data_IF_277601193348
#
_entry.id   IF_277601193348
#
_cell.length_a   1.000
_cell.length_b   1.000
_cell.length_c   1.000
_cell.angle_alpha   90.00
_cell.angle_beta   90.00
_cell.angle_gamma   90.00
#
_symmetry.space_group_name_H-M   'P 1'
#
loop_
_entity.id
_entity.type
_entity.pdbx_description
1 polymer ?
#
# COMPACT_ATOMS: atom_id res chain seq x y z
N UNK A 1 33.29 -19.28 -46.85
CA UNK A 1 33.26 -18.78 -45.81
C UNK A 1 31.85 -19.42 -45.14
N UNK A 2 31.86 -20.17 -43.64
CA UNK A 2 31.28 -21.09 -43.20
C UNK A 2 29.98 -19.50 -42.25
N UNK A 3 29.01 -20.07 -42.61
CA UNK A 3 27.77 -19.08 -41.80
C UNK A 3 27.71 -19.84 -40.37
N UNK A 4 27.91 -19.35 -39.37
CA UNK A 4 28.09 -19.81 -38.07
C UNK A 4 26.41 -19.06 -37.29
N UNK A 5 25.35 -20.05 -37.23
CA UNK A 5 24.75 -19.94 -36.22
C UNK A 5 24.84 -19.42 -35.19
N UNK A 6 24.02 -18.38 -34.79
CA UNK A 6 23.43 -17.94 -33.33
C UNK A 6 22.58 -18.33 -32.94
N UNK A 7 22.40 -19.09 -32.11
CA UNK A 7 20.77 -19.94 -31.80
C UNK A 7 21.31 -19.53 -29.83
N UNK A 8 20.41 -19.30 -29.09
CA UNK A 8 20.04 -19.39 -28.00
C UNK A 8 20.10 -17.92 -27.01
N UNK A 9 18.74 -17.60 -26.47
CA UNK A 9 18.40 -16.93 -25.65
C UNK A 9 17.88 -15.32 -25.73
N UNK A 10 17.43 -15.62 -26.49
CA UNK A 10 16.03 -14.57 -26.29
C UNK A 10 14.71 -14.94 -25.75
N UNK A 11 14.83 -14.89 -24.54
CA UNK A 11 13.84 -15.09 -23.91
C UNK A 11 12.55 -14.49 -23.85
N UNK A 12 11.63 -14.80 -24.55
CA UNK A 12 10.51 -14.65 -25.05
C UNK A 12 9.28 -14.51 -23.74
N UNK A 13 9.45 -12.59 -24.54
CA UNK A 13 8.62 -11.90 -23.40
C UNK A 13 6.78 -11.95 -23.64
N UNK A 14 6.68 -13.02 -24.27
CA UNK A 14 5.46 -13.17 -24.30
C UNK A 14 4.04 -14.33 -23.91
N UNK A 15 5.36 -15.21 -22.87
CA UNK A 15 4.61 -16.80 -21.98
C UNK A 15 4.63 -15.41 -20.55
N UNK A 16 3.47 -14.88 -20.45
CA UNK A 16 3.39 -14.19 -18.68
C UNK A 16 1.68 -14.02 -18.90
N UNK A 17 1.17 -14.01 -19.95
CA UNK A 17 -0.18 -13.78 -20.11
C UNK A 17 -0.84 -14.56 -20.85
N UNK A 18 -0.41 -16.34 -20.01
CA UNK A 18 -1.74 -17.06 -20.22
C UNK A 18 -1.96 -18.26 -19.42
N UNK A 19 -2.26 -17.31 -18.23
CA UNK A 19 -2.72 -18.46 -16.53
C UNK A 19 -4.42 -17.42 -16.34
N UNK A 20 -4.91 -16.50 -16.77
CA UNK A 20 -6.01 -15.71 -15.92
C UNK A 20 -6.85 -15.23 -17.14
N UNK A 21 -7.71 -16.40 -17.96
CA UNK A 21 -8.39 -16.38 -18.88
C UNK A 21 -9.23 -17.23 -19.33
N UNK A 22 -10.33 -17.61 -18.27
CA UNK A 22 -11.14 -18.69 -19.20
C UNK A 22 -12.49 -18.53 -18.20
N UNK A 23 -13.24 -17.75 -17.13
CA UNK A 23 -14.16 -18.04 -16.59
C UNK A 23 -15.23 -18.10 -17.45
N UNK A 24 -15.77 -19.41 -17.82
CA UNK A 24 -16.75 -19.50 -18.42
C UNK A 24 -18.12 -19.51 -17.88
N UNK A 25 -18.64 -18.37 -18.17
CA UNK A 25 -20.14 -17.74 -17.95
C UNK A 25 -21.44 -18.56 -18.34
N UNK A 26 -21.41 -19.83 -18.58
CA UNK A 26 -23.13 -20.41 -18.77
C UNK A 26 -23.93 -20.12 -18.11
N UNK A 27 -25.04 -19.43 -18.86
CA UNK A 27 -26.09 -19.02 -18.20
C UNK A 27 -27.29 -20.15 -17.40
N UNK A 28 -27.07 -19.82 -16.14
CA UNK A 28 -28.12 -20.99 -15.09
C UNK A 28 -28.42 -19.96 -13.98
N UNK A 29 -29.43 -19.98 -14.25
CA UNK A 29 -30.32 -19.41 -12.17
C UNK A 29 -29.66 -19.92 -10.82
N UNK A 30 -29.29 -19.23 -9.92
CA UNK A 30 -29.08 -19.31 -8.98
C UNK A 30 -29.42 -18.43 -7.97
N UNK A 31 -29.91 -18.61 -6.63
CA UNK A 31 -30.87 -17.98 -6.30
C UNK A 31 -29.76 -16.85 -5.21
N UNK A 32 -29.83 -15.92 -5.00
CA UNK A 32 -28.87 -14.68 -3.89
C UNK A 32 -28.00 -14.35 -3.29
N UNK A 33 -27.27 -14.21 -4.53
CA UNK A 33 -25.66 -13.80 -4.67
C UNK A 33 -25.98 -12.11 -4.49
N UNK A 34 -26.05 -11.63 -3.47
CA UNK A 34 -25.63 -10.36 -3.56
C UNK A 34 -24.28 -10.21 -3.72
N UNK A 35 -23.59 -10.44 -4.68
CA UNK A 35 -22.57 -10.21 -5.03
C UNK A 35 -22.41 -8.42 -4.86
N UNK A 36 -21.44 -8.73 -3.63
CA UNK A 36 -20.47 -7.32 -3.17
C UNK A 36 -19.67 -6.81 -4.43
N UNK A 37 -20.20 -5.21 -4.91
CA UNK A 37 -19.28 -4.92 -5.78
C UNK A 37 -18.00 -4.96 -5.81
N UNK A 38 -17.18 -5.32 -6.50
CA UNK A 38 -16.24 -5.40 -5.88
C UNK A 38 -14.82 -4.39 -6.85
N UNK A 39 -14.04 -3.85 -7.27
CA UNK A 39 -13.04 -2.97 -8.01
C UNK A 39 -11.61 -3.45 -7.50
N UNK A 40 -10.90 -3.54 -8.25
CA UNK A 40 -9.45 -3.28 -8.21
C UNK A 40 -8.48 -2.39 -7.55
N UNK A 41 -7.69 -2.68 -6.54
CA UNK A 41 -6.76 -2.02 -6.12
C UNK A 41 -5.47 -2.65 -6.56
N UNK A 42 -4.56 -1.64 -7.33
CA UNK A 42 -3.05 -1.38 -7.85
C UNK A 42 -2.22 -0.81 -6.35
N UNK A 43 -1.49 -1.40 -5.72
CA UNK A 43 -0.78 -0.73 -4.84
C UNK A 43 0.80 -0.86 -5.50
N UNK A 44 1.58 0.25 -5.48
CA UNK A 44 2.88 1.19 -6.32
C UNK A 44 3.47 1.50 -5.04
N UNK A 45 4.42 1.33 -5.65
CA UNK A 45 6.14 1.97 -4.40
C UNK A 45 6.81 2.77 -5.34
N UNK A 46 7.24 3.82 -4.39
CA UNK A 46 7.87 4.92 -5.09
C UNK A 46 9.01 5.31 -4.40
N UNK A 47 10.43 6.09 -4.25
CA UNK A 47 11.00 6.32 -3.82
C UNK A 47 11.47 8.07 -3.58
N UNK A 48 11.45 8.79 -2.62
CA UNK A 48 11.09 10.54 -2.58
C UNK A 48 13.17 10.86 -2.54
N UNK A 49 13.63 11.71 -3.09
CA UNK A 49 14.68 12.06 -3.05
C UNK A 49 14.75 12.77 -1.53
N UNK A 50 15.96 11.79 -0.58
CA UNK A 50 15.62 12.17 0.88
C UNK A 50 17.23 11.57 0.99
N UNK A 51 18.14 10.95 1.60
CA UNK A 51 19.47 10.18 1.95
C UNK A 51 19.32 8.98 1.13
N UNK A 52 18.95 8.68 0.10
CA UNK A 52 18.45 7.25 -0.94
C UNK A 52 19.96 7.75 -1.72
N UNK A 53 20.21 8.33 -1.79
CA UNK A 53 21.99 8.90 -2.81
C UNK A 53 23.29 8.29 -1.88
N UNK A 54 22.79 8.08 -0.46
CA UNK A 54 23.99 7.28 0.08
C UNK A 54 24.13 5.64 -0.38
N UNK A 55 22.86 5.31 -0.69
CA UNK A 55 22.62 4.15 -0.68
C UNK A 55 23.48 3.52 -2.43
N UNK A 56 23.77 2.05 -2.90
CA UNK A 56 23.81 1.63 -3.73
C UNK A 56 22.63 0.55 -4.06
N UNK A 57 21.90 -0.14 -3.05
CA UNK A 57 20.84 -0.71 -3.25
C UNK A 57 20.10 -0.51 -2.03
N UNK A 58 18.65 -0.26 -1.79
CA UNK A 58 17.69 -0.02 -0.96
C UNK A 58 16.65 -1.43 -1.29
N UNK A 59 16.92 -2.35 -0.75
CA UNK A 59 15.28 -3.33 -1.28
C UNK A 59 14.93 -3.42 0.44
N UNK A 60 13.31 -3.48 -0.09
CA UNK A 60 12.32 -3.62 0.94
C UNK A 60 11.35 -4.71 0.56
N UNK A 61 11.48 -5.50 1.54
CA UNK A 61 10.82 -6.50 1.15
C UNK A 61 8.89 -6.87 1.68
N UNK A 62 8.39 -6.61 1.16
CA UNK A 62 6.70 -6.84 1.46
C UNK A 62 6.03 -7.92 1.67
N UNK A 63 5.46 -7.92 2.87
CA UNK A 63 5.10 -9.26 2.66
C UNK A 63 3.14 -9.42 2.66
N UNK A 64 2.09 -7.85 3.04
CA UNK A 64 1.13 -7.92 2.88
C UNK A 64 0.81 -6.15 3.16
N UNK A 65 -0.30 -6.11 3.05
CA UNK A 65 -0.94 -4.85 3.13
C UNK A 65 -1.92 -5.15 4.44
N UNK A 66 -1.66 -3.43 5.50
CA UNK A 66 -3.62 -3.90 6.03
C UNK A 66 -4.19 -2.44 5.63
N UNK A 67 -5.57 -2.51 5.74
CA UNK A 67 -7.10 -1.85 4.71
C UNK A 67 -7.09 -1.19 6.05
N UNK A 68 -7.43 0.15 6.21
CA UNK A 68 -8.58 1.23 6.94
C UNK A 68 -9.52 1.26 6.43
N UNK A 69 -11.01 0.64 6.45
CA UNK A 69 -11.89 1.21 5.59
C UNK A 69 -12.09 2.49 6.61
N UNK A 70 -13.66 3.32 6.34
CA UNK A 70 -14.31 3.77 7.04
C UNK A 70 -14.67 3.57 8.63
N UNK A 71 -14.04 4.40 9.42
CA UNK A 71 -14.31 3.98 11.03
C UNK A 71 -12.86 3.23 11.98
N UNK A 72 -11.84 2.65 10.74
CA UNK A 72 -10.97 2.02 11.08
C UNK A 72 -9.84 2.70 11.92
N UNK A 73 -9.15 1.91 12.68
CA UNK A 73 -7.94 3.09 13.35
C UNK A 73 -6.73 2.42 12.68
N UNK A 74 -5.38 3.08 12.64
CA UNK A 74 -3.72 2.82 12.39
C UNK A 74 -3.49 2.17 12.68
N UNK A 75 -3.86 2.90 14.48
CA UNK A 75 -2.93 2.68 15.18
C UNK A 75 -1.24 3.74 15.29
N UNK A 76 -1.61 4.25 14.18
CA UNK A 76 -0.60 5.41 14.07
C UNK A 76 -0.93 6.84 14.35
N UNK A 77 -0.18 7.27 15.19
CA UNK A 77 -0.37 8.30 15.67
C UNK A 77 0.14 9.23 14.75
N UNK A 78 -1.44 9.85 14.81
CA UNK A 78 -1.11 10.91 13.38
C UNK A 78 0.06 11.56 13.09
N UNK A 79 0.74 11.71 12.12
CA UNK A 79 1.50 12.76 11.30
C UNK A 79 0.48 13.83 10.29
N UNK A 80 -0.54 13.99 11.22
CA UNK A 80 -1.47 15.16 10.89
C UNK A 80 -1.20 16.64 11.00
N UNK A 81 -0.15 17.07 10.15
CA UNK A 81 0.52 18.48 10.93
C UNK A 81 -1.46 19.20 9.97
N UNK A 82 -1.85 18.87 11.10
CA UNK A 82 -3.09 20.21 10.90
C UNK A 82 -2.69 21.24 11.35
N UNK A 83 -2.40 22.36 10.33
CA UNK A 83 -2.61 23.58 10.39
C UNK A 83 -3.92 23.73 10.21
N UNK A 84 -4.43 23.89 11.53
CA UNK A 84 -5.10 24.56 11.61
C UNK A 84 -6.14 25.32 12.98
N UNK A 85 -5.56 26.45 12.79
CA UNK A 85 -5.83 27.65 13.39
C UNK A 85 -7.38 27.43 14.78
N UNK A 86 -7.31 26.92 16.08
CA UNK A 86 -8.39 27.14 17.13
C UNK A 86 -7.69 28.08 18.31
N UNK A 87 -7.68 29.49 18.22
CA UNK A 87 -7.58 30.13 20.18
C UNK A 87 -8.56 29.67 20.58
N UNK A 88 -9.00 29.09 21.80
CA UNK A 88 -9.77 29.37 22.74
C UNK A 88 -8.84 29.49 24.21
N UNK A 89 -8.72 30.64 25.07
CA UNK A 89 -8.43 30.83 26.46
C UNK A 89 -9.85 30.72 27.21
N UNK A 90 -8.90 30.09 28.87
CA UNK A 90 -9.45 30.52 30.14
C UNK A 90 -9.11 29.17 30.82
N UNK A 91 -8.27 28.95 31.41
CA UNK A 91 -8.49 29.86 32.89
C UNK A 91 -9.86 28.74 33.95
N UNK A 92 -9.54 28.79 35.23
CA UNK A 92 -10.29 28.23 36.49
C UNK A 92 -9.14 26.41 36.59
N UNK A 93 -8.96 26.34 37.59
CA UNK A 93 -9.05 26.42 39.38
C UNK A 93 -9.07 25.39 39.75
N UNK A 94 -8.21 25.07 41.41
CA UNK A 94 -8.81 24.46 42.19
C UNK A 94 -8.84 23.34 42.86
N UNK A 95 -7.32 22.74 43.37
CA UNK A 95 -7.34 21.79 44.55
C UNK A 95 -8.26 20.78 45.00
N UNK A 96 -8.32 19.63 45.31
CA UNK A 96 -9.10 19.27 46.40
C UNK A 96 -8.32 17.77 46.87
N UNK A 97 -7.22 17.41 47.34
CA UNK A 97 -7.26 16.35 48.82
C UNK A 97 -7.94 15.08 48.54
N UNK A 98 -6.97 13.98 48.44
CA UNK A 98 -6.61 12.90 49.09
C UNK A 98 -7.70 11.90 50.01
N UNK A 99 -7.34 9.82 49.45
CA UNK A 99 -7.70 9.43 50.41
C UNK A 99 -8.99 8.70 50.00
N UNK A 100 -9.27 7.42 49.61
CA UNK A 100 -10.10 6.31 49.69
C UNK A 100 -9.40 4.64 49.02
N UNK A 101 -9.22 4.08 50.42
CA UNK A 101 -8.45 2.67 49.86
C UNK A 101 -9.03 1.56 50.00
N UNK A 102 -9.69 1.02 48.88
CA UNK A 102 -10.89 0.46 48.72
C UNK A 102 -10.78 -1.35 47.80
N UNK A 103 -9.70 -1.63 47.54
CA UNK A 103 -10.10 -2.81 47.24
C UNK A 103 -10.63 -3.78 46.25
N UNK A 104 -9.92 -4.02 45.25
CA UNK A 104 -10.94 -5.13 44.48
C UNK A 104 -11.73 -5.52 43.40
N UNK A 105 -11.28 -5.57 41.99
CA UNK A 105 -11.62 -6.33 41.25
C UNK A 105 -10.04 -6.59 39.83
N UNK A 106 -9.29 -7.50 40.08
CA UNK A 106 -8.54 -8.45 38.82
C UNK A 106 -9.07 -7.90 37.48
N UNK A 107 -8.23 -6.93 37.00
CA UNK A 107 -7.58 -6.37 35.72
C UNK A 107 -6.29 -6.47 35.84
N UNK A 108 -5.87 -7.51 35.74
CA UNK A 108 -4.51 -7.54 35.23
C UNK A 108 -4.54 -7.80 33.71
N UNK A 109 -5.18 -6.86 33.36
CA UNK A 109 -5.11 -5.69 31.72
C UNK A 109 -3.64 -6.36 31.40
N UNK A 110 -3.58 -8.06 30.99
CA UNK A 110 -2.16 -8.40 29.98
C UNK A 110 -2.77 -7.53 29.34
N UNK A 111 -1.64 -6.45 28.28
CA UNK A 111 -1.64 -5.37 27.87
C UNK A 111 -1.20 -6.35 26.52
N UNK A 112 -2.35 -6.91 26.24
CA UNK A 112 -1.99 -7.27 24.72
C UNK A 112 -2.07 -6.15 24.02
N UNK A 113 -1.37 -5.65 23.28
CA UNK A 113 -1.15 -3.99 22.71
C UNK A 113 -2.69 -4.69 21.65
N UNK A 114 -3.73 -4.56 21.57
CA UNK A 114 -4.97 -4.61 20.77
C UNK A 114 -4.60 -4.12 19.15
N UNK A 115 -4.70 -5.09 18.29
CA UNK A 115 -4.11 -4.25 16.70
C UNK A 115 -5.55 -3.30 17.08
N UNK A 116 -5.21 -1.86 15.69
CA UNK A 116 -6.11 -0.77 16.33
C UNK A 116 -7.35 -1.54 15.49
N UNK A 117 -8.36 -1.00 15.99
CA UNK A 117 -9.80 -1.34 15.69
C UNK A 117 -9.89 -1.79 14.34
N UNK A 118 -10.73 -2.60 13.82
CA UNK A 118 -11.35 -1.91 12.00
C UNK A 118 -10.71 -2.46 11.00
N UNK A 119 -9.00 -2.50 11.04
CA UNK A 119 -7.77 -2.59 9.87
C UNK A 119 -8.60 -4.28 9.12
N UNK A 120 -8.63 -4.51 8.43
CA UNK A 120 -8.30 -5.57 7.57
C UNK A 120 -6.71 -6.04 6.93
N UNK A 121 -6.26 -7.04 7.44
CA UNK A 121 -4.68 -7.86 6.64
C UNK A 121 -5.12 -8.57 5.72
N UNK A 122 -4.50 -7.85 4.48
CA UNK A 122 -4.37 -8.95 3.33
C UNK A 122 -2.81 -9.34 2.81
N UNK A 123 -2.10 -10.67 3.36
CA UNK A 123 -1.13 -11.24 2.51
C UNK A 123 -0.77 -10.92 1.42
N UNK A 124 -0.08 -10.94 0.86
CA UNK A 124 0.50 -11.29 -0.43
C UNK A 124 0.70 -13.28 -0.52
N UNK A 125 0.19 -13.28 -1.72
CA UNK A 125 1.00 -14.63 -2.16
C UNK A 125 2.25 -15.17 -2.41
N UNK A 126 2.89 -13.95 -2.72
CA UNK A 126 4.68 -14.15 -2.25
C UNK A 126 5.20 -12.47 -1.96
N UNK A 127 6.02 -12.85 -1.17
CA UNK A 127 6.75 -11.64 -0.58
C UNK A 127 7.15 -10.86 -2.22
N UNK A 128 6.73 -9.55 -1.99
CA UNK A 128 7.42 -8.82 -3.31
C UNK A 128 8.57 -7.55 -2.73
N UNK A 129 9.76 -8.13 -3.64
CA UNK A 129 10.81 -6.91 -2.95
C UNK A 129 10.74 -5.69 -4.09
N UNK A 130 11.12 -4.57 -3.83
CA UNK A 130 11.53 -3.61 -4.36
C UNK A 130 12.50 -2.81 -3.91
N UNK A 131 13.84 -2.43 -4.85
CA UNK A 131 14.69 -1.88 -5.11
C UNK A 131 14.41 -0.20 -5.02
N UNK A 132 14.35 0.37 -4.09
CA UNK A 132 14.16 2.28 -4.14
C UNK A 132 15.20 3.18 -4.94
N UNK A 133 16.06 2.39 -4.87
CA UNK A 133 17.15 3.18 -5.66
C UNK A 133 17.04 3.21 -7.29
N UNK A 134 16.64 1.76 -7.74
CA UNK A 134 16.09 1.99 -9.14
C UNK A 134 14.48 2.45 -8.91
N UNK A 135 13.82 3.24 -8.17
CA UNK A 135 12.60 4.04 -7.99
C UNK A 135 12.64 5.45 -8.28
N UNK A 136 13.68 6.03 -8.17
CA UNK A 136 14.15 7.38 -8.10
C UNK A 136 13.23 8.39 -9.22
N UNK A 137 13.70 9.06 -9.48
CA UNK A 137 12.65 10.53 -10.67
C UNK A 137 11.71 10.09 -11.19
N UNK A 138 10.82 9.12 -10.10
CA UNK A 138 9.64 9.26 -10.47
C UNK A 138 9.03 7.76 -11.30
N UNK A 139 10.00 6.94 -11.18
CA UNK A 139 9.92 5.48 -11.28
C UNK A 139 8.37 5.00 -10.07
N UNK A 140 7.89 3.83 -10.62
CA UNK A 140 6.91 3.27 -9.62
C UNK A 140 7.40 1.75 -9.90
N UNK A 141 7.22 0.76 -8.81
CA UNK A 141 6.75 -0.43 -8.99
C UNK A 141 5.80 -1.14 -8.26
N UNK A 142 4.75 -1.88 -9.20
CA UNK A 142 3.77 -2.67 -8.59
C UNK A 142 4.21 -3.72 -7.59
N UNK A 143 3.64 -3.11 -6.72
CA UNK A 143 3.50 -4.61 -5.50
C UNK A 143 2.50 -5.59 -4.88
N UNK A 144 1.54 -5.11 -5.63
CA UNK A 144 0.71 -6.14 -5.41
C UNK A 144 -1.04 -5.13 -6.45
N UNK A 145 -1.50 -6.30 -6.85
CA UNK A 145 -2.86 -5.81 -7.07
C UNK A 145 -3.70 -7.06 -7.36
N UNK A 146 -5.31 -6.44 -6.68
CA UNK A 146 -6.15 -7.33 -6.01
C UNK A 146 -7.43 -6.86 -6.20
N UNK A 147 -8.30 -7.70 -5.83
CA UNK A 147 -10.13 -7.51 -5.96
C UNK A 147 -10.80 -6.65 -4.44
N UNK A 148 -11.21 -6.10 -4.04
CA UNK A 148 -11.32 -5.31 -2.90
C UNK A 148 -13.22 -5.29 -3.28
N UNK A 149 -13.60 -4.88 -2.08
CA UNK A 149 -15.08 -4.42 -2.18
C UNK A 149 -15.36 -3.16 -2.09
N UNK A 150 -16.14 -2.63 -2.77
CA UNK A 150 -16.36 -1.43 -2.86
C UNK A 150 -16.32 -0.48 -1.86
N UNK A 151 -15.93 0.70 -1.33
CA UNK A 151 -15.82 1.21 -0.34
C UNK A 151 -15.06 2.23 -0.04
N UNK A 152 -15.02 3.29 1.08
CA UNK A 152 -13.86 4.26 1.06
C UNK A 152 -12.99 3.61 2.43
N UNK A 153 -11.65 3.95 1.94
CA UNK A 153 -10.15 3.20 3.08
C UNK A 153 -9.43 4.56 3.39
N UNK A 154 -9.16 4.68 4.20
CA UNK A 154 -8.79 6.01 4.99
C UNK A 154 -7.10 5.64 5.31
N UNK A 155 -6.53 4.78 5.00
CA UNK A 155 -4.78 4.46 4.83
C UNK A 155 -4.91 2.82 4.17
N UNK A 156 -3.55 3.11 3.92
CA UNK A 156 -2.73 1.67 3.09
C UNK A 156 -1.64 1.87 4.16
N UNK A 157 -1.44 0.53 4.89
CA UNK A 157 0.20 0.25 5.93
C UNK A 157 0.70 -1.45 4.90
N UNK A 158 2.28 -0.73 5.01
CA UNK A 158 2.84 -1.79 4.40
C UNK A 158 3.43 -2.83 5.14
N UNK A 159 3.27 -4.28 5.04
CA UNK A 159 3.74 -4.96 5.81
C UNK A 159 5.05 -5.13 5.32
N UNK A 160 6.32 -4.93 6.27
CA UNK A 160 7.68 -4.71 5.55
C UNK A 160 8.39 -5.72 6.65
N UNK A 161 8.89 -6.67 6.24
CA UNK A 161 9.35 -8.10 6.78
C UNK A 161 11.00 -8.12 6.79
N UNK A 162 11.56 -7.43 6.01
CA UNK A 162 13.06 -6.62 5.92
C UNK A 162 13.40 -5.63 4.89
N UNK A 163 14.56 -4.91 5.26
CA UNK A 163 14.81 -3.69 4.60
C UNK A 163 16.58 -3.94 4.28
N UNK A 164 16.95 -4.41 3.45
CA UNK A 164 18.53 -4.36 3.01
C UNK A 164 19.30 -3.43 2.17
N UNK A 165 20.16 -2.44 2.70
CA UNK A 165 20.60 -2.05 2.49
C UNK A 165 22.22 -1.83 2.27
N UNK A 166 22.67 -1.30 0.83
CA UNK A 166 24.37 -1.26 0.41
C UNK A 166 24.58 0.05 0.45
N UNK A 167 25.58 0.66 0.90
CA UNK A 167 26.04 2.08 0.50
C UNK A 167 26.81 2.10 -0.59
N UNK A 168 27.06 3.40 -1.37
CA UNK A 168 27.75 3.08 -2.28
C UNK A 168 29.53 3.16 -1.72
N UNK A 169 29.40 3.15 -0.67
CA UNK A 169 31.01 2.39 -0.15
C UNK A 169 31.09 1.01 -0.27
N UNK A 170 30.05 0.43 -0.43
CA UNK A 170 29.75 -1.17 -0.71
C UNK A 170 29.55 -1.96 1.01
N UNK A 171 29.41 -1.57 1.68
CA UNK A 171 29.25 -1.49 3.39
C UNK A 171 28.11 -1.49 3.56
N UNK A 172 27.24 -3.02 4.22
CA UNK A 172 26.12 -3.06 4.67
C UNK A 172 25.61 -2.04 5.53
N UNK A 173 24.18 -1.18 5.20
CA UNK A 173 24.02 -0.05 6.23
C UNK A 173 22.22 -0.78 7.06
N UNK A 174 22.28 0.01 8.07
CA UNK A 174 21.30 -0.15 9.01
C UNK A 174 19.93 0.53 9.06
N UNK A 175 18.96 -0.28 8.47
CA UNK A 175 18.12 0.53 8.63
C UNK A 175 16.51 -0.25 8.76
N UNK A 176 16.27 1.02 10.14
CA UNK A 176 14.97 0.37 10.71
C UNK A 176 13.74 0.80 9.86
N UNK A 177 12.55 0.55 10.67
CA UNK A 177 11.33 0.35 10.37
C UNK A 177 10.88 1.59 11.47
N UNK A 178 9.92 2.36 11.26
CA UNK A 178 8.92 2.84 12.39
C UNK A 178 8.70 1.97 12.96
N UNK A 179 8.61 2.22 14.41
CA UNK A 179 8.13 0.96 15.33
C UNK A 179 6.35 0.45 15.30
N UNK A 180 5.86 0.33 16.16
CA UNK A 180 4.34 0.17 16.20
C UNK A 180 2.98 0.67 15.30
N UNK A 181 3.51 1.61 14.33
CA UNK A 181 2.88 1.97 12.76
C UNK A 181 3.89 2.18 11.82
N UNK A 182 4.23 0.59 11.25
CA UNK A 182 4.83 0.68 9.99
C UNK A 182 4.28 0.88 9.18
N UNK A 183 5.16 1.73 8.65
CA UNK A 183 5.01 2.27 7.03
C UNK A 183 3.34 2.50 6.44
N UNK A 184 2.74 3.67 7.18
CA UNK A 184 1.52 3.87 7.31
C UNK A 184 1.36 5.11 6.44
N UNK A 185 0.33 5.05 4.88
CA UNK A 185 -0.08 6.10 4.63
C UNK A 185 -1.20 6.30 4.77
N UNK A 186 -1.69 7.59 5.05
CA UNK A 186 -2.73 8.05 5.85
C UNK A 186 -3.85 9.09 4.76
N UNK A 187 -4.19 8.49 3.55
CA UNK A 187 -4.70 8.75 2.22
C UNK A 187 -6.28 7.99 2.35
N UNK A 188 -7.05 9.19 2.23
CA UNK A 188 -8.34 8.24 1.78
C UNK A 188 -8.40 8.36 0.31
N UNK A 189 -9.30 6.87 -0.29
CA UNK A 189 -8.71 6.72 -1.45
C UNK A 189 -10.68 5.29 -1.71
N UNK A 190 -11.10 5.99 -2.61
CA UNK A 190 -12.22 5.03 -2.64
C UNK A 190 -11.90 3.65 -3.71
N UNK A 191 -12.36 2.54 -3.50
CA UNK A 191 -11.68 1.12 -4.42
C UNK A 191 -14.11 1.39 -5.12
N UNK A 192 -13.54 1.81 -6.34
CA UNK A 192 -14.84 1.56 -6.91
C UNK A 192 -15.18 0.53 -8.34
N UNK A 193 -16.73 -0.32 -8.15
CA UNK A 193 -16.87 -0.85 -9.10
C UNK A 193 -16.33 -0.14 -10.76
N UNK A 194 -15.83 -1.78 -10.95
CA UNK A 194 -15.19 -1.66 -12.51
C UNK A 194 -13.89 -0.72 -12.92
N UNK A 195 -13.57 -0.73 -11.43
CA UNK A 195 -12.30 0.97 -11.43
C UNK A 195 -11.08 0.48 -10.87
N UNK A 196 -10.00 0.06 -11.61
CA UNK A 196 -8.73 -0.07 -11.10
C UNK A 196 -8.14 1.51 -10.55
N UNK A 197 -7.83 1.16 -9.05
CA UNK A 197 -7.78 2.35 -8.22
C UNK A 197 -6.43 2.05 -7.95
N UNK A 198 -4.98 2.55 -8.77
CA UNK A 198 -3.78 2.69 -8.25
C UNK A 198 -3.27 3.81 -7.09
N UNK A 199 -2.48 3.02 -6.07
CA UNK A 199 -2.26 3.67 -4.86
C UNK A 199 -0.86 3.83 -4.83
N UNK A 200 -0.04 4.85 -5.57
CA UNK A 200 1.32 4.66 -4.87
C UNK A 200 2.24 5.14 -3.58
N UNK A 201 2.30 4.48 -2.95
CA UNK A 201 3.28 4.71 -1.90
C UNK A 201 5.12 5.21 -1.49
N UNK A 202 4.83 6.13 -0.97
CA UNK A 202 6.12 6.60 -1.24
C UNK A 202 7.64 6.72 0.09
N UNK A 203 8.24 6.50 -0.21
CA UNK A 203 9.35 6.13 0.78
C UNK A 203 10.80 7.25 0.85
N UNK A 204 11.12 7.37 1.99
CA UNK A 204 12.39 8.19 1.91
C UNK A 204 12.89 7.34 3.46
N UNK A 205 14.60 7.29 2.90
CA UNK A 205 15.49 6.89 3.68
C UNK A 205 15.83 8.48 4.64
N UNK A 206 16.03 8.18 5.82
CA UNK A 206 16.41 9.29 6.36
C UNK A 206 17.45 9.32 7.37
N UNK A 207 19.22 9.64 7.25
CA UNK A 207 20.22 9.46 8.32
C UNK A 207 20.16 9.84 9.25
N UNK A 208 20.01 8.64 10.69
CA UNK A 208 20.33 9.59 11.83
C UNK A 208 21.88 9.73 12.01
N UNK A 209 21.92 10.78 13.41
CA UNK A 209 22.97 11.04 13.97
C UNK A 209 23.85 9.93 13.98
N UNK A 210 23.12 8.67 14.74
CA UNK A 210 23.87 7.38 15.09
C UNK A 210 24.80 6.70 14.31
N UNK A 211 24.12 7.19 12.77
CA UNK A 211 24.77 5.90 11.66
C UNK A 211 23.78 5.37 10.78
N UNK A 212 23.04 4.88 11.36
CA UNK A 212 21.85 4.12 10.94
C UNK A 212 21.18 5.19 9.93
N UNK A 213 20.00 4.39 9.60
CA UNK A 213 19.10 4.61 8.68
C UNK A 213 17.68 4.62 9.03
N UNK A 214 16.61 5.10 9.14
CA UNK A 214 15.10 5.06 8.92
C UNK A 214 14.35 5.19 8.11
N UNK A 215 13.83 4.43 7.45
CA UNK A 215 12.69 4.42 6.18
C UNK A 215 11.50 4.75 6.77
N UNK A 216 10.89 6.13 6.11
CA UNK A 216 9.79 6.99 6.89
C UNK A 216 9.01 6.60 5.38
N UNK A 217 7.61 6.59 5.54
CA UNK A 217 6.57 7.31 4.67
C UNK A 217 6.40 8.58 4.27
N UNK A 218 6.29 8.62 3.03
CA UNK A 218 6.18 10.17 2.38
C UNK A 218 5.06 10.76 2.34
N UNK A 219 4.45 11.45 3.55
CA UNK A 219 2.89 11.81 3.15
C UNK A 219 2.50 12.86 2.21
N UNK A 220 3.65 13.27 1.49
CA UNK A 220 3.30 14.39 0.45
C UNK A 220 3.43 13.43 -0.97
N UNK A 221 3.77 12.50 -1.04
CA UNK A 221 4.18 11.41 -2.07
C UNK A 221 3.04 10.38 -1.95
N UNK A 222 1.86 10.54 -1.63
CA UNK A 222 0.71 9.61 -2.08
C UNK A 222 0.22 9.84 -3.11
N UNK A 223 0.50 9.36 -4.06
CA UNK A 223 -0.57 9.75 -5.22
C UNK A 223 -1.44 8.69 -5.53
N UNK A 224 -2.71 8.83 -5.81
CA UNK A 224 -4.22 7.89 -6.33
C UNK A 224 -5.03 8.46 -7.64
N UNK A 225 -5.03 7.45 -8.07
CA UNK A 225 -5.22 7.59 -9.86
C UNK A 225 -6.69 6.39 -9.84
N UNK A 226 -7.33 6.96 -10.61
CA UNK A 226 -8.44 5.88 -10.73
C UNK A 226 -8.77 5.62 -12.87
N UNK A 227 -8.53 4.41 -13.12
CA UNK A 227 -8.78 3.97 -14.37
C UNK A 227 -9.94 2.84 -14.52
N UNK A 228 -10.75 3.54 -15.23
CA UNK A 228 -11.72 3.04 -15.91
C UNK A 228 -11.78 1.81 -16.52
N UNK A 229 -11.91 0.59 -15.77
CA UNK A 229 -11.55 -0.40 -16.74
C UNK A 229 -12.88 -0.75 -17.77
N UNK A 230 -13.31 -0.45 -19.14
CA UNK A 230 -13.98 -0.38 -19.53
C UNK A 230 -14.14 -1.72 -19.92
N UNK A 231 -15.57 -2.38 -19.98
CA UNK A 231 -16.04 -3.64 -20.28
C UNK A 231 -16.32 -3.56 -21.58
N UNK A 232 -15.55 -3.79 -22.70
CA UNK A 232 -15.81 -4.30 -23.66
C UNK A 232 -17.12 -3.52 -24.02
N UNK A 233 -17.74 -2.34 -24.54
CA UNK A 233 -18.69 -1.65 -25.32
C UNK A 233 -18.25 -1.84 -26.73
N UNK A 234 -18.98 -3.15 -27.01
CA UNK A 234 -19.06 -3.58 -28.08
C UNK A 234 -19.67 -2.53 -29.07
N UNK A 235 -19.04 -1.83 -29.53
CA UNK A 235 -19.32 -0.64 -30.69
C UNK A 235 -19.72 -1.26 -31.90
N UNK A 236 -20.62 -2.42 -31.85
CA UNK A 236 -21.40 -2.56 -33.40
C UNK A 236 -22.04 -1.98 -33.75
N UNK A 237 -21.39 -1.16 -34.94
CA UNK A 237 -21.75 0.10 -36.18
C UNK A 237 -21.02 -0.88 -37.17
N UNK A 238 -21.95 -1.33 -38.30
CA UNK A 238 -23.40 -1.52 -38.46
C UNK A 238 -23.24 -1.61 -39.64
N UNK A 239 -24.28 -3.04 -40.15
CA UNK A 239 -25.11 -3.59 -41.05
C UNK A 239 -25.76 -2.15 -41.77
N UNK A 240 -24.88 -1.74 -43.48
CA UNK A 240 -26.02 -1.46 -44.15
C UNK A 240 -25.26 -1.80 -45.38
N UNK A 241 -26.77 -2.94 -45.95
CA UNK A 241 -27.18 -3.23 -46.76
C UNK A 241 -28.17 -2.02 -47.27
N UNK A 242 -27.93 -1.38 -48.44
CA UNK A 242 -28.74 -0.99 -48.96
C UNK A 242 -28.37 -0.70 -50.31
N UNK A 243 -29.06 -1.86 -51.49
CA UNK A 243 -29.70 -2.01 -52.86
C UNK A 243 -29.17 -0.61 -53.68
N UNK A 244 -28.84 -0.67 -54.47
CA UNK A 244 -28.57 -0.10 -55.82
C UNK A 244 -27.89 -0.29 -57.13
#
# INVERSE_FOLDING_TARGET
MTDRTSDRLALDRRTYLQATGAAALGASGLAGCVGRATGTLATAVTDQPADIGDFESLVVTVEGIWLGPEGAESGAEGNQTDDGSATDDGDDGADGNETDDGSGADDEDDGEEGEPSGREYHEFDEAQEADLVQLQNGETQLIDERELSVGTYRFLQLDVSNVDGTLESGDEAEVDLPGNAPLTFNAEFEVRENTRTEFTADFAPVRRGTGGYLLRPVPSGIEVDYEETDGDSGDGDGTDEESG
#
